data_IF_812645323011
#
_entry.id   IF_812645323011
#
_cell.length_a   1.000
_cell.length_b   1.000
_cell.length_c   1.000
_cell.angle_alpha   90.00
_cell.angle_beta   90.00
_cell.angle_gamma   90.00
#
_symmetry.space_group_name_H-M   'P 1'
#
loop_
_entity.id
_entity.type
_entity.pdbx_description
1 polymer ?
#
# COMPACT_ATOMS: atom_id res chain seq x y z
N UNK A 1 6.22 -29.78 6.92
CA UNK A 1 5.37 -29.72 5.71
C UNK A 1 6.21 -28.75 4.82
N UNK A 2 6.51 -28.66 4.02
CA UNK A 2 7.69 -27.65 2.76
C UNK A 2 7.10 -26.80 2.39
N UNK A 3 7.31 -25.79 1.80
CA UNK A 3 6.58 -24.87 1.31
C UNK A 3 6.60 -25.25 0.02
N UNK A 4 5.38 -24.46 -0.61
CA UNK A 4 4.32 -24.75 -1.84
C UNK A 4 5.01 -24.11 -2.91
N UNK A 5 4.82 -24.52 -4.42
CA UNK A 5 4.90 -23.84 -5.22
C UNK A 5 4.21 -23.14 -5.96
N UNK A 6 4.16 -21.94 -6.18
CA UNK A 6 2.90 -20.89 -6.59
C UNK A 6 3.58 -19.98 -7.76
N UNK A 7 2.84 -20.28 -8.65
CA UNK A 7 3.04 -19.64 -10.35
C UNK A 7 4.16 -20.80 -11.09
N UNK A 8 4.80 -19.63 -11.82
CA UNK A 8 6.11 -19.93 -12.74
C UNK A 8 7.60 -19.44 -12.76
N UNK A 9 7.93 -19.91 -11.28
CA UNK A 9 9.38 -19.36 -10.87
C UNK A 9 10.41 -18.83 -12.15
N UNK A 10 10.74 -18.09 -11.93
CA UNK A 10 12.39 -17.97 -12.74
C UNK A 10 12.15 -17.68 -14.30
N UNK A 11 11.35 -17.14 -14.60
CA UNK A 11 11.00 -16.85 -15.82
C UNK A 11 11.12 -15.79 -16.39
N UNK A 12 11.87 -15.11 -17.68
CA UNK A 12 12.01 -13.84 -18.21
C UNK A 12 10.90 -13.73 -18.99
N UNK A 13 10.76 -12.70 -19.58
CA UNK A 13 9.40 -12.15 -20.11
C UNK A 13 10.02 -12.14 -21.84
N UNK A 14 11.19 -12.21 -22.08
CA UNK A 14 11.30 -11.96 -23.83
C UNK A 14 11.11 -11.29 -24.22
N UNK A 15 11.05 -10.38 -23.88
CA UNK A 15 10.02 -9.34 -24.76
C UNK A 15 10.52 -8.09 -23.85
N UNK A 16 9.78 -7.03 -24.77
CA UNK A 16 10.17 -5.28 -24.01
C UNK A 16 8.87 -5.09 -22.64
N UNK A 17 8.73 -4.35 -22.19
CA UNK A 17 7.72 -4.03 -21.28
C UNK A 17 6.95 -3.30 -21.89
N UNK A 18 5.70 -3.94 -22.03
CA UNK A 18 4.83 -2.91 -22.60
C UNK A 18 4.14 -1.40 -22.44
N UNK A 19 3.62 -0.55 -22.69
CA UNK A 19 3.46 1.06 -22.50
C UNK A 19 2.18 0.89 -21.59
N UNK A 20 1.61 -0.21 -22.32
CA UNK A 20 0.34 -0.07 -21.48
C UNK A 20 0.54 -0.51 -19.99
N UNK A 21 1.66 -1.53 -19.97
CA UNK A 21 2.34 -1.89 -18.60
C UNK A 21 2.70 -0.33 -17.65
N UNK A 22 3.17 -0.28 -18.31
CA UNK A 22 4.15 1.08 -17.96
C UNK A 22 2.83 2.85 -17.45
N UNK A 23 2.21 2.69 -18.19
CA UNK A 23 0.61 3.47 -17.90
C UNK A 23 0.06 3.34 -16.68
N UNK A 24 -0.19 2.14 -16.82
CA UNK A 24 -0.63 0.93 -15.39
C UNK A 24 0.26 1.61 -13.94
N UNK A 25 1.48 1.36 -14.76
CA UNK A 25 2.29 1.28 -12.91
C UNK A 25 2.44 3.42 -12.58
N UNK A 26 1.97 4.30 -14.07
CA UNK A 26 2.12 5.37 -13.09
C UNK A 26 0.74 5.97 -12.64
N UNK A 27 -0.06 5.25 -13.33
CA UNK A 27 -1.83 5.29 -12.62
C UNK A 27 -1.54 4.49 -11.00
N UNK A 28 -0.99 3.35 -10.81
CA UNK A 28 -1.16 2.90 -9.43
C UNK A 28 0.01 3.70 -8.64
N UNK A 29 1.20 4.17 -8.94
CA UNK A 29 2.04 5.12 -8.12
C UNK A 29 1.25 6.48 -7.49
N UNK A 30 0.43 7.07 -8.64
CA UNK A 30 -0.17 8.36 -8.39
C UNK A 30 -1.53 7.98 -7.84
N UNK A 31 -1.89 6.55 -7.56
CA UNK A 31 -3.59 6.73 -6.79
C UNK A 31 -2.58 6.44 -5.49
N UNK A 32 -2.23 5.24 -5.29
CA UNK A 32 -1.21 5.31 -4.21
C UNK A 32 -0.51 6.03 -3.60
N UNK A 33 0.06 7.14 -4.02
CA UNK A 33 0.25 8.37 -3.39
C UNK A 33 -0.91 9.39 -3.05
N UNK A 34 -1.89 9.23 -3.56
CA UNK A 34 -3.21 10.08 -3.15
C UNK A 34 -3.88 9.27 -1.83
N UNK A 35 -3.51 7.76 -2.02
CA UNK A 35 -4.75 7.41 -1.11
C UNK A 35 -3.57 7.22 0.41
N UNK A 36 -2.04 7.36 0.30
CA UNK A 36 -1.26 7.47 1.15
C UNK A 36 -1.41 8.36 1.70
N UNK A 37 -1.83 10.39 1.15
CA UNK A 37 -2.16 11.46 1.42
C UNK A 37 -2.88 11.55 1.80
N UNK A 38 -4.22 10.74 1.42
CA UNK A 38 -5.53 11.14 2.20
C UNK A 38 -5.40 10.43 3.61
N UNK A 39 -4.85 9.32 3.67
CA UNK A 39 -4.93 8.77 4.92
C UNK A 39 -3.53 9.44 6.26
N UNK A 40 -2.75 10.22 5.84
CA UNK A 40 -1.95 11.44 6.65
C UNK A 40 -3.08 12.33 6.70
N UNK A 41 -3.55 13.31 5.93
CA UNK A 41 -4.43 14.24 5.93
C UNK A 41 -5.66 14.17 6.08
N UNK A 42 -6.54 13.63 5.61
CA UNK A 42 -7.73 13.61 5.76
C UNK A 42 -8.47 12.65 6.34
N UNK A 43 -9.83 13.49 7.48
CA UNK A 43 -10.60 12.53 8.15
C UNK A 43 -12.41 12.76 7.63
N UNK A 44 -12.20 13.45 6.63
CA UNK A 44 -13.52 13.05 5.51
C UNK A 44 -13.57 13.62 4.17
N UNK A 45 -14.37 13.84 3.06
CA UNK A 45 -13.95 13.77 1.87
C UNK A 45 -12.86 13.69 1.34
N UNK A 46 -13.10 12.28 1.22
CA UNK A 46 -11.75 11.80 0.26
C UNK A 46 -11.58 11.76 -0.94
N UNK A 47 -12.57 12.37 -1.75
CA UNK A 47 -12.32 13.03 -3.41
C UNK A 47 -12.51 14.23 -3.23
N UNK A 48 -12.02 15.22 -2.35
CA UNK A 48 -12.32 16.42 -2.81
C UNK A 48 -13.59 17.46 -3.10
N UNK A 49 -14.75 16.53 -3.16
CA UNK A 49 -15.97 17.29 -3.53
C UNK A 49 -15.96 18.78 -2.70
N UNK A 50 -16.85 19.65 -3.21
CA UNK A 50 -17.38 20.82 -3.30
C UNK A 50 -18.40 20.75 -2.24
N UNK A 51 -18.20 21.68 -0.80
CA UNK A 51 -16.98 21.86 -0.73
C UNK A 51 -15.87 21.30 -0.11
N UNK A 52 -14.84 21.55 -0.32
CA UNK A 52 -13.52 21.14 0.30
C UNK A 52 -12.92 21.85 1.26
N UNK A 53 -12.91 21.65 2.58
CA UNK A 53 -12.31 22.64 3.30
C UNK A 53 -11.52 22.01 4.46
N UNK A 54 -10.69 23.64 5.10
CA UNK A 54 -9.80 22.73 6.18
C UNK A 54 -10.75 21.98 7.47
N UNK A 55 -12.05 21.54 7.59
CA UNK A 55 -12.96 20.75 8.27
C UNK A 55 -12.66 19.31 7.52
N UNK A 56 -12.15 19.09 6.63
CA UNK A 56 -11.71 17.73 6.45
C UNK A 56 -10.30 17.52 6.91
N UNK A 57 -9.58 18.02 7.19
CA UNK A 57 -8.22 17.61 7.47
C UNK A 57 -8.66 17.24 9.17
N UNK A 58 -7.51 16.04 9.42
CA UNK A 58 -7.15 15.59 10.56
C UNK A 58 -6.28 16.87 11.36
N UNK A 59 -6.83 16.76 13.00
CA UNK A 59 -6.67 17.69 13.75
C UNK A 59 -5.16 17.16 14.13
N UNK A 60 -4.44 16.15 13.71
CA UNK A 60 -2.94 15.69 14.36
C UNK A 60 -2.95 15.21 12.94
N UNK A 61 -1.55 15.62 12.71
CA UNK A 61 -1.12 15.03 11.31
C UNK A 61 -0.13 13.79 12.01
N UNK A 62 -0.50 12.59 11.56
CA UNK A 62 0.61 11.71 12.24
C UNK A 62 0.58 10.64 11.13
N UNK A 63 1.94 10.16 10.74
CA UNK A 63 2.21 9.45 9.83
C UNK A 63 3.91 10.41 9.28
N UNK A 64 4.22 9.12 8.06
CA UNK A 64 5.59 9.66 7.16
C UNK A 64 5.06 9.21 5.66
N UNK A 65 5.74 10.74 5.15
CA UNK A 65 5.26 10.95 3.77
C UNK A 65 6.85 10.86 2.78
N UNK A 66 7.71 10.95 3.53
CA UNK A 66 9.25 11.19 3.42
C UNK A 66 9.69 9.82 2.26
N UNK A 67 9.69 8.13 2.94
CA UNK A 67 9.52 7.55 2.70
C UNK A 67 8.35 6.84 1.35
N UNK A 68 7.36 7.01 1.38
CA UNK A 68 6.22 6.78 0.84
C UNK A 68 6.24 6.82 -0.47
N UNK A 69 6.44 7.91 -1.10
CA UNK A 69 6.15 7.69 -2.64
C UNK A 69 7.25 6.65 -3.23
N UNK A 70 8.19 6.32 -2.64
CA UNK A 70 9.16 5.77 -3.00
C UNK A 70 9.06 4.11 -3.33
N UNK A 71 8.76 3.90 -1.91
CA UNK A 71 7.70 2.45 -1.52
C UNK A 71 6.69 2.14 -2.59
N UNK A 72 5.57 3.33 -2.73
CA UNK A 72 4.71 3.29 -3.83
C UNK A 72 5.21 3.24 -5.30
N UNK A 73 6.30 3.61 -5.79
CA UNK A 73 6.85 3.47 -7.08
C UNK A 73 7.26 2.28 -7.03
N UNK A 74 8.14 1.56 -5.95
CA UNK A 74 9.01 0.31 -6.61
C UNK A 74 7.51 -0.71 -6.02
N UNK A 75 6.41 -0.49 -5.03
CA UNK A 75 5.65 -1.73 -5.38
C UNK A 75 5.00 -1.90 -6.57
N UNK A 76 4.52 -0.51 -7.33
CA UNK A 76 4.40 -0.01 -8.91
C UNK A 76 5.02 -0.69 -9.23
N UNK A 77 5.86 -0.78 -9.42
CA UNK A 77 7.01 -1.77 -10.23
C UNK A 77 6.82 -3.43 -10.08
N UNK A 78 6.71 -3.86 -8.83
CA UNK A 78 6.63 -5.30 -8.34
C UNK A 78 5.86 -5.87 -8.90
N UNK A 79 5.00 -5.30 -8.40
CA UNK A 79 3.21 -5.49 -8.89
C UNK A 79 3.03 -5.96 -10.25
N UNK A 80 3.59 -4.84 -11.48
CA UNK A 80 3.43 -5.49 -12.76
C UNK A 80 4.73 -6.38 -12.95
N UNK A 81 5.86 -6.28 -12.21
CA UNK A 81 7.06 -7.80 -12.79
C UNK A 81 6.24 -8.62 -11.93
N UNK A 82 5.39 -9.05 -10.63
CA UNK A 82 4.68 -10.36 -10.66
C UNK A 82 3.77 -10.75 -11.65
N UNK A 83 2.74 -9.43 -11.98
CA UNK A 83 1.46 -9.81 -12.83
C UNK A 83 2.57 -10.29 -14.35
N UNK A 84 3.15 -10.36 -14.74
CA UNK A 84 4.17 -9.92 -15.99
C UNK A 84 5.08 -11.77 -16.18
N UNK A 85 5.49 -12.22 -14.99
CA UNK A 85 6.19 -13.52 -14.11
C UNK A 85 5.61 -14.51 -14.11
N UNK A 86 4.29 -14.05 -13.34
CA UNK A 86 3.64 -14.94 -12.41
C UNK A 86 4.84 -15.51 -11.32
N UNK A 87 5.87 -14.36 -10.94
CA UNK A 87 6.42 -14.74 -9.82
C UNK A 87 6.14 -14.95 -8.20
N UNK A 88 5.98 -15.97 -7.59
CA UNK A 88 6.03 -15.96 -6.30
C UNK A 88 6.80 -14.87 -5.37
N UNK A 89 6.21 -14.12 -4.81
CA UNK A 89 6.80 -12.82 -4.28
C UNK A 89 6.08 -12.39 -2.99
N UNK A 90 7.52 -11.97 -2.27
CA UNK A 90 6.87 -11.59 -0.74
C UNK A 90 7.69 -10.29 -0.59
N UNK A 91 7.30 -8.86 -0.19
CA UNK A 91 7.89 -8.25 -0.19
C UNK A 91 8.81 -7.22 1.99
N UNK A 92 9.65 -7.40 1.74
CA UNK A 92 10.07 -7.07 3.20
C UNK A 92 10.36 -5.44 3.37
N UNK A 93 9.32 -4.68 4.22
CA UNK A 93 9.16 -3.01 4.29
C UNK A 93 10.16 -2.61 5.10
N UNK A 94 11.54 -2.69 4.86
CA UNK A 94 12.38 -2.06 5.42
C UNK A 94 12.55 -1.05 6.23
N UNK A 95 11.80 0.32 4.98
CA UNK A 95 11.73 1.50 6.39
C UNK A 95 9.84 1.57 6.42
N UNK A 96 9.65 0.95 7.39
CA UNK A 96 8.44 0.32 7.81
C UNK A 96 7.38 1.02 8.06
N UNK A 97 7.83 2.43 8.84
CA UNK A 97 7.19 3.74 9.06
C UNK A 97 6.48 3.97 8.14
N UNK A 98 6.48 3.82 6.47
CA UNK A 98 6.20 4.07 5.35
C UNK A 98 5.19 2.97 5.48
N UNK A 99 4.32 2.69 6.51
CA UNK A 99 2.98 2.10 6.28
C UNK A 99 1.32 2.54 5.55
N UNK A 100 1.29 3.87 5.22
CA UNK A 100 0.60 4.40 3.81
C UNK A 100 0.98 3.67 2.21
N UNK A 101 1.87 2.83 2.14
CA UNK A 101 2.10 2.19 1.07
C UNK A 101 1.59 0.97 1.44
N UNK A 102 2.04 0.56 2.54
CA UNK A 102 1.66 -0.66 2.69
C UNK A 102 0.06 -1.08 3.04
N UNK A 103 -0.64 -0.47 2.87
CA UNK A 103 -2.29 -0.13 3.38
C UNK A 103 -2.56 0.06 1.71
N UNK A 104 -2.13 1.09 1.16
CA UNK A 104 -2.53 1.85 -0.33
C UNK A 104 -2.45 0.23 -0.86
N UNK A 105 -1.44 -0.73 -1.30
CA UNK A 105 -1.08 -1.77 -1.97
C UNK A 105 -2.08 -2.76 -1.48
N UNK A 106 -2.78 -2.38 -0.18
CA UNK A 106 -3.54 -4.22 -0.18
C UNK A 106 -5.40 -3.24 -0.39
N UNK A 107 -5.30 -2.32 -0.17
CA UNK A 107 -6.12 -1.56 -0.83
C UNK A 107 -6.66 -1.65 -2.16
N UNK A 108 -5.98 -1.64 -2.83
CA UNK A 108 -5.53 -1.48 -4.87
C UNK A 108 -5.67 -2.74 -5.06
N UNK A 109 -4.98 -3.97 -4.30
CA UNK A 109 -5.40 -5.10 -4.54
C UNK A 109 -6.34 -6.07 -4.48
N UNK A 110 -7.24 -5.60 -3.40
CA UNK A 110 -8.59 -5.73 -3.11
C UNK A 110 -8.67 -6.50 -1.31
N UNK A 111 -7.46 -7.02 -1.12
CA UNK A 111 -7.70 -8.10 0.08
C UNK A 111 -7.71 -7.31 1.22
N UNK A 112 -7.32 -5.61 1.50
CA UNK A 112 -7.81 -4.97 2.33
C UNK A 112 -9.29 -5.09 2.85
N UNK A 113 -10.07 -5.04 1.42
CA UNK A 113 -11.22 -5.20 1.55
C UNK A 113 -12.19 -6.45 1.90
N UNK A 114 -11.16 -7.41 1.53
CA UNK A 114 -11.45 -8.69 1.93
C UNK A 114 -11.30 -9.32 3.29
N UNK A 115 -10.42 -8.83 4.15
CA UNK A 115 -10.38 -9.23 5.77
C UNK A 115 -10.61 -8.16 6.47
N UNK A 116 -10.79 -7.14 5.85
CA UNK A 116 -11.75 -5.75 6.03
C UNK A 116 -13.09 -5.13 5.51
N UNK A 117 -14.55 -5.65 5.47
CA UNK A 117 -15.21 -5.89 5.00
C UNK A 117 -15.69 -4.23 4.76
N UNK A 118 -15.65 -3.73 6.27
CA UNK A 118 -16.07 -2.53 6.24
C UNK A 118 -15.08 -1.20 5.43
N UNK A 119 -14.51 -1.65 4.53
CA UNK A 119 -13.51 -0.78 4.19
C UNK A 119 -13.42 -0.94 2.83
N UNK A 120 -14.79 -0.37 2.23
CA UNK A 120 -15.42 -1.14 0.64
C UNK A 120 -14.77 -0.35 -0.69
N UNK A 121 -14.55 -0.80 -1.14
CA UNK A 121 -14.41 -0.18 -2.86
C UNK A 121 -14.97 1.06 -3.38
N UNK A 122 -15.72 1.85 -2.14
CA UNK A 122 -16.21 3.13 -2.87
C UNK A 122 -15.90 4.47 -2.12
N UNK A 123 -16.73 5.38 -1.83
CA UNK A 123 -16.36 6.91 -1.63
C UNK A 123 -16.54 6.80 0.06
N UNK A 124 -17.17 5.40 0.53
CA UNK A 124 -17.56 5.95 1.95
C UNK A 124 -16.65 4.62 2.41
N UNK A 125 -16.53 3.82 1.72
CA UNK A 125 -15.01 2.65 2.22
C UNK A 125 -13.97 4.06 2.37
N UNK A 126 -13.59 4.28 1.14
CA UNK A 126 -12.31 5.57 1.33
C UNK A 126 -12.21 6.25 2.04
N UNK A 127 -13.64 7.12 2.57
CA UNK A 127 -13.26 7.92 3.71
C UNK A 127 -12.95 6.93 4.98
N UNK A 128 -13.42 5.71 5.27
CA UNK A 128 -12.76 5.09 6.34
C UNK A 128 -11.96 4.73 6.80
N UNK A 129 -11.13 4.43 5.16
CA UNK A 129 -9.51 4.26 4.66
C UNK A 129 -8.66 4.99 5.51
N UNK A 130 -9.32 6.48 4.69
CA UNK A 130 -8.36 7.74 5.44
C UNK A 130 -8.55 8.16 6.74
N UNK A 131 -9.68 7.93 7.45
CA UNK A 131 -9.71 8.38 8.65
C UNK A 131 -9.14 7.48 9.53
N UNK A 132 -9.31 6.22 9.46
CA UNK A 132 -8.60 5.35 10.13
C UNK A 132 -7.04 5.37 10.78
N UNK A 133 -6.49 5.71 9.52
CA UNK A 133 -4.79 5.53 9.87
C UNK A 133 -4.31 6.53 10.55
N UNK A 134 -3.47 5.79 11.55
CA UNK A 134 -2.66 6.66 12.69
C UNK A 134 -4.28 7.56 13.45
N UNK A 135 -5.35 7.03 13.81
CA UNK A 135 -6.35 7.53 14.11
C UNK A 135 -6.82 6.91 15.45
N UNK A 136 -7.13 7.40 17.11
CA UNK A 136 -7.61 6.43 18.27
C UNK A 136 -8.76 5.55 17.24
N UNK A 137 -8.35 4.08 17.56
CA UNK A 137 -9.12 3.18 17.39
C UNK A 137 -9.19 3.00 15.81
N UNK A 138 -8.07 3.51 15.34
CA UNK A 138 -7.86 2.60 14.18
C UNK A 138 -6.70 2.50 14.16
N UNK A 139 -6.05 2.25 12.81
CA UNK A 139 -4.91 1.43 12.32
C UNK A 139 -3.07 2.12 12.65
N UNK A 140 -2.28 1.09 12.96
CA UNK A 140 -0.86 1.70 13.32
C UNK A 140 -0.50 2.27 12.16
N UNK A 141 0.47 3.26 12.37
CA UNK A 141 1.46 3.98 11.14
C UNK A 141 2.27 3.32 10.28
N UNK A 142 3.12 2.43 11.36
CA UNK A 142 3.82 1.10 10.50
C UNK A 142 2.90 -0.10 9.59
N UNK A 143 3.93 -0.84 8.61
CA UNK A 143 3.44 -1.63 7.66
C UNK A 143 2.84 -3.11 8.83
N UNK A 144 2.16 -2.86 10.06
CA UNK A 144 1.77 -3.48 10.98
C UNK A 144 1.25 -5.03 10.70
N UNK A 145 1.00 -6.53 11.46
CA UNK A 145 0.87 -6.92 11.26
C UNK A 145 -0.79 -7.34 11.19
N UNK A 146 -1.65 -6.30 11.41
CA UNK A 146 -2.97 -6.24 10.66
C UNK A 146 -2.74 -6.06 8.98
N UNK A 147 -2.07 -5.62 8.48
CA UNK A 147 -2.01 -5.06 7.12
C UNK A 147 -1.60 -6.53 6.22
N UNK A 148 -2.47 -6.86 5.31
CA UNK A 148 -2.20 -8.04 4.40
C UNK A 148 -0.96 -7.61 3.42
N UNK A 149 -0.27 -8.94 3.65
CA UNK A 149 1.13 -8.71 2.86
C UNK A 149 2.09 -8.30 3.78
N UNK A 150 1.92 -8.00 5.16
CA UNK A 150 3.05 -8.07 5.69
C UNK A 150 3.50 -8.87 6.78
N UNK A 151 4.98 -9.14 7.09
CA UNK A 151 5.75 -10.42 7.66
C UNK A 151 6.95 -9.38 8.60
N UNK A 152 7.08 -8.18 8.22
CA UNK A 152 7.87 -7.42 8.69
C UNK A 152 7.43 -5.97 8.89
N UNK A 153 7.56 -5.52 10.33
CA UNK A 153 6.60 -4.55 10.42
C UNK A 153 7.68 -3.19 10.30
N UNK A 154 9.18 -3.50 10.17
CA UNK A 154 9.73 -2.60 10.34
C UNK A 154 9.74 -1.13 11.00
N UNK A 155 9.39 -1.07 12.06
CA UNK A 155 9.75 -0.03 12.86
C UNK A 155 10.46 0.09 14.09
N UNK A 156 11.12 -1.05 14.70
CA UNK A 156 12.59 -0.77 14.91
C UNK A 156 13.49 -1.22 13.63
N UNK A 157 14.21 -0.47 12.88
CA UNK A 157 14.88 -0.72 12.20
C UNK A 157 16.21 -1.75 12.29
N UNK A 158 16.97 -2.55 11.35
CA UNK A 158 17.71 -3.41 11.17
C UNK A 158 17.69 -5.05 10.49
N UNK A 159 16.41 -5.57 10.79
CA UNK A 159 16.33 -7.14 10.58
C UNK A 159 15.60 -7.28 9.31
N UNK A 160 15.70 -5.81 8.59
CA UNK A 160 15.01 -6.17 6.86
C UNK A 160 15.76 -7.36 6.18
N UNK A 161 17.25 -7.54 6.10
CA UNK A 161 17.98 -8.46 5.41
C UNK A 161 17.66 -9.94 6.02
N UNK A 162 17.73 -9.94 7.34
CA UNK A 162 18.11 -11.18 7.86
C UNK A 162 15.99 -11.83 7.96
N UNK A 163 15.08 -11.14 8.08
CA UNK A 163 14.09 -11.48 7.64
C UNK A 163 14.05 -12.14 6.16
N UNK A 164 14.70 -11.41 5.20
CA UNK A 164 14.52 -11.68 3.90
C UNK A 164 15.12 -13.14 2.96
N UNK A 165 16.22 -13.42 3.98
CA UNK A 165 16.92 -14.34 3.35
C UNK A 165 16.34 -15.83 4.54
#
# INVERSE_FOLDING_TARGET
MTSPVIGTPWKKLNAPVSEAAIEGVDKYWRVANYLSIGQIYLRSNPLMKEPFTREDVKHRLVGHWGTTPGLNFLIGHINRFIAEHQQNTVIIMGPGHGGPAGTAQSYLDGTYTEYYPKITKDEAGLQKFFRQFSYPGGIPSHFAPETPGSIHEGGELGYALSHAY
#
